data_IF_270379897568
#
_entry.id   IF_270379897568
#
_cell.length_a   1.000
_cell.length_b   1.000
_cell.length_c   1.000
_cell.angle_alpha   90.00
_cell.angle_beta   90.00
_cell.angle_gamma   90.00
#
_symmetry.space_group_name_H-M   'P 1'
#
loop_
_entity.id
_entity.type
_entity.pdbx_description
1 polymer ?
#
# COMPACT_ATOMS: atom_id res chain seq x y z
N UNK A 1 -15.59 -12.59 9.78
CA UNK A 1 -16.19 -13.04 9.04
C UNK A 1 -15.42 -14.69 8.96
N UNK A 2 -16.01 -16.39 9.33
CA UNK A 2 -14.97 -16.72 9.09
C UNK A 2 -14.84 -17.48 8.47
N UNK A 3 -15.46 -17.32 6.93
CA UNK A 3 -14.78 -17.34 5.53
C UNK A 3 -13.82 -16.29 5.14
N UNK A 4 -13.44 -15.71 5.85
CA UNK A 4 -11.89 -14.64 5.00
C UNK A 4 -10.89 -15.03 6.11
N UNK A 5 -11.32 -15.48 7.19
CA UNK A 5 -10.46 -15.81 8.21
C UNK A 5 -9.43 -17.63 8.14
N UNK A 6 -10.81 -17.93 7.21
CA UNK A 6 -10.05 -19.28 6.84
C UNK A 6 -9.41 -19.54 5.38
N UNK A 7 -9.93 -18.50 4.73
CA UNK A 7 -8.86 -17.81 3.46
C UNK A 7 -7.06 -17.62 3.43
N UNK A 8 -7.04 -16.86 4.48
CA UNK A 8 -5.69 -16.26 5.27
C UNK A 8 -4.79 -17.48 5.63
N UNK A 9 -5.96 -18.47 6.53
CA UNK A 9 -5.18 -19.61 6.68
C UNK A 9 -4.84 -20.36 5.55
N UNK A 10 -5.24 -20.27 4.50
CA UNK A 10 -4.93 -21.15 2.99
C UNK A 10 -4.06 -20.72 2.15
N UNK A 11 -3.65 -19.17 2.78
CA UNK A 11 -2.28 -18.28 2.11
C UNK A 11 -3.10 -17.93 1.07
N UNK A 12 -4.24 -17.79 0.33
CA UNK A 12 -5.00 -16.88 -0.67
C UNK A 12 -4.86 -15.60 -0.15
N UNK A 13 -5.07 -15.24 0.66
CA UNK A 13 -5.23 -13.53 1.14
C UNK A 13 -4.67 -13.07 2.05
N UNK A 14 -3.48 -11.73 2.40
CA UNK A 14 -2.94 -11.19 2.88
C UNK A 14 -4.17 -10.40 3.70
N UNK A 15 -3.85 -10.32 5.05
CA UNK A 15 -3.95 -9.01 6.05
C UNK A 15 -3.22 -8.10 6.42
N UNK A 16 -3.67 -6.98 6.40
CA UNK A 16 -3.29 -5.66 6.59
C UNK A 16 -3.12 -5.15 7.72
N UNK A 17 -3.23 -4.67 9.07
CA UNK A 17 -3.60 -4.31 9.96
C UNK A 17 -3.53 -2.86 10.02
N UNK A 18 -4.29 -1.91 10.49
CA UNK A 18 -4.25 -0.60 11.02
C UNK A 18 -2.99 -0.44 11.94
N UNK A 19 -2.11 0.45 11.83
CA UNK A 19 -1.74 0.48 13.55
C UNK A 19 -2.47 1.86 14.07
N UNK A 20 -2.50 2.08 15.71
CA UNK A 20 -3.15 3.32 16.24
C UNK A 20 -2.18 4.82 16.32
N UNK A 21 -1.26 4.32 16.03
CA UNK A 21 -0.08 5.13 16.03
C UNK A 21 1.13 4.80 15.29
N UNK A 22 1.85 5.64 14.30
CA UNK A 22 2.78 5.42 13.95
C UNK A 22 3.75 5.62 14.66
N UNK A 23 4.35 4.51 15.56
CA UNK A 23 4.94 4.30 16.39
C UNK A 23 6.47 2.90 16.16
N UNK A 24 7.47 3.36 16.87
CA UNK A 24 8.29 1.90 17.34
C UNK A 24 8.04 1.36 18.12
N UNK A 25 7.96 -0.46 18.09
CA UNK A 25 7.59 -1.15 17.19
C UNK A 25 5.96 -1.19 16.11
N UNK A 26 6.07 -0.65 15.32
CA UNK A 26 4.45 -0.89 14.83
C UNK A 26 3.89 -1.99 15.11
N UNK A 27 4.00 -3.53 15.19
CA UNK A 27 3.56 -4.54 15.52
C UNK A 27 2.98 -3.66 17.17
N UNK A 28 3.35 -3.45 17.90
CA UNK A 28 2.80 -2.60 19.39
C UNK A 28 1.80 -2.09 19.60
N UNK A 29 1.33 -1.28 18.35
CA UNK A 29 0.53 -0.35 18.05
C UNK A 29 -0.55 -1.25 17.25
N UNK A 30 -0.63 -2.42 16.29
CA UNK A 30 -1.34 -2.99 15.84
C UNK A 30 -2.51 -3.13 16.30
N UNK A 31 -4.06 -2.45 15.51
CA UNK A 31 -4.95 -2.54 15.55
C UNK A 31 -5.76 -4.20 14.70
N UNK A 32 -6.34 -4.87 15.79
CA UNK A 32 -6.38 -6.16 15.29
C UNK A 32 -8.08 -6.07 14.29
N UNK A 33 -8.91 -5.16 14.37
CA UNK A 33 -10.11 -4.79 14.43
C UNK A 33 -10.37 -3.88 13.21
N UNK A 34 -9.33 -3.16 12.99
CA UNK A 34 -8.98 -2.63 11.68
C UNK A 34 -8.25 -2.94 10.72
N UNK A 35 -8.35 -3.44 9.64
CA UNK A 35 -7.75 -3.89 8.71
C UNK A 35 -8.12 -4.22 7.24
N UNK A 36 -7.15 -4.13 6.13
CA UNK A 36 -7.45 -4.19 5.04
C UNK A 36 -7.02 -5.61 4.69
N UNK A 37 -7.74 -6.22 2.82
CA UNK A 37 -7.85 -7.83 2.71
C UNK A 37 -7.17 -7.11 1.40
N UNK A 38 -6.19 -7.76 0.74
CA UNK A 38 -5.82 -8.38 -0.46
C UNK A 38 -5.44 -9.53 -0.52
N UNK A 39 -5.21 -9.80 -2.16
CA UNK A 39 -5.19 -11.22 -2.61
C UNK A 39 -4.08 -11.77 -2.51
N UNK A 40 -3.26 -12.87 -2.78
CA UNK A 40 -1.80 -13.45 -2.46
C UNK A 40 -1.22 -12.80 -4.09
N UNK A 41 -1.83 -12.52 -4.59
CA UNK A 41 -1.09 -12.22 -5.40
C UNK A 41 -2.28 -11.31 -6.97
N UNK A 42 -1.61 -10.10 -7.60
CA UNK A 42 -2.06 -10.13 -8.34
C UNK A 42 -2.97 -10.33 -9.84
N UNK A 43 -2.50 -11.42 -10.18
CA UNK A 43 -3.59 -12.32 -10.99
C UNK A 43 -4.37 -13.13 -10.77
N UNK A 44 -4.48 -13.27 -9.22
CA UNK A 44 -5.41 -13.98 -8.50
C UNK A 44 -7.19 -12.98 -8.17
N UNK A 45 -6.17 -11.75 -7.73
CA UNK A 45 -7.30 -10.71 -7.86
C UNK A 45 -7.60 -10.50 -9.23
N UNK A 46 -7.10 -10.61 -10.54
CA UNK A 46 -7.94 -10.27 -11.68
C UNK A 46 -8.69 -11.61 -11.78
N UNK A 47 -8.43 -12.22 -11.80
CA UNK A 47 -9.43 -13.84 -11.96
C UNK A 47 -10.62 -13.70 -10.91
N UNK A 48 -10.48 -13.30 -10.21
CA UNK A 48 -11.47 -13.17 -9.18
C UNK A 48 -12.58 -12.12 -9.00
N UNK A 49 -12.06 -11.16 -10.29
CA UNK A 49 -12.67 -9.59 -10.39
C UNK A 49 -12.92 -9.91 -12.31
N UNK A 50 -12.78 -11.17 -12.52
CA UNK A 50 -13.22 -11.15 -14.18
C UNK A 50 -12.85 -10.45 -14.99
N UNK A 51 -11.60 -10.43 -14.69
CA UNK A 51 -10.47 -8.93 -15.55
C UNK A 51 -10.25 -9.83 -16.53
N UNK A 52 -10.44 -9.71 -17.91
CA UNK A 52 -9.81 -10.41 -19.18
C UNK A 52 -8.15 -9.71 -19.31
N UNK A 53 -7.97 -10.61 -20.10
CA UNK A 53 -6.43 -9.84 -20.85
C UNK A 53 -6.57 -8.61 -21.60
N UNK A 54 -7.70 -8.47 -22.06
CA UNK A 54 -7.82 -7.39 -22.94
C UNK A 54 -8.38 -6.47 -22.19
N UNK A 55 -9.12 -6.35 -21.41
CA UNK A 55 -9.19 -5.28 -20.34
C UNK A 55 -7.87 -4.59 -19.77
N UNK A 56 -7.01 -5.72 -18.90
CA UNK A 56 -5.88 -5.08 -18.67
C UNK A 56 -5.02 -4.21 -19.65
N UNK A 57 -4.52 -5.02 -20.99
CA UNK A 57 -4.10 -4.32 -21.64
C UNK A 57 -4.53 -2.83 -22.93
N UNK A 58 -5.81 -3.26 -23.47
CA UNK A 58 -6.30 -1.90 -23.75
C UNK A 58 -6.64 -0.91 -22.99
N UNK A 59 -7.09 -1.18 -21.60
CA UNK A 59 -7.89 -0.07 -20.15
C UNK A 59 -9.89 0.29 -20.88
N UNK A 60 -10.12 -0.14 -20.20
CA UNK A 60 -11.83 0.34 -20.44
C UNK A 60 -11.76 1.26 -18.91
N UNK A 61 -13.05 1.64 -18.98
CA UNK A 61 -14.14 2.61 -17.98
C UNK A 61 -13.59 1.73 -16.53
N UNK A 62 -13.72 0.14 -16.54
CA UNK A 62 -13.60 -1.00 -15.81
C UNK A 62 -12.12 -1.37 -15.16
N UNK A 63 -11.25 -0.80 -16.09
CA UNK A 63 -9.85 -0.59 -15.26
C UNK A 63 -9.67 0.26 -15.06
N UNK A 64 -10.25 1.54 -15.35
CA UNK A 64 -9.47 2.74 -14.86
C UNK A 64 -10.18 2.74 -13.64
N UNK A 65 -11.19 2.11 -12.45
CA UNK A 65 -11.83 2.67 -11.79
C UNK A 65 -11.17 1.33 -10.61
N UNK A 66 -10.90 0.25 -11.37
CA UNK A 66 -10.00 -0.80 -10.37
C UNK A 66 -8.14 -0.68 -10.28
N UNK A 67 -8.02 0.00 -10.82
CA UNK A 67 -6.47 0.47 -11.43
C UNK A 67 -5.64 0.94 -10.17
N UNK A 68 -6.15 1.17 -9.00
CA UNK A 68 -6.42 1.99 -7.91
C UNK A 68 -5.68 0.85 -7.19
N UNK A 69 -6.82 -0.32 -7.14
CA UNK A 69 -6.93 -1.68 -6.70
C UNK A 69 -5.71 -2.29 -6.46
N UNK A 70 -5.66 -2.65 -8.20
CA UNK A 70 -4.34 -3.17 -8.73
C UNK A 70 -2.93 -2.52 -8.34
N UNK A 71 -2.94 -1.39 -8.20
CA UNK A 71 -1.82 -1.07 -7.87
C UNK A 71 -1.26 -1.06 -6.23
N UNK A 72 -2.32 -0.74 -5.50
CA UNK A 72 -1.73 -1.06 -4.16
C UNK A 72 -1.43 -2.68 -4.05
N UNK A 73 -2.57 -3.29 -4.51
CA UNK A 73 -2.37 -5.13 -4.39
C UNK A 73 -0.32 -5.45 -5.16
N UNK A 74 -0.18 -4.65 -6.35
CA UNK A 74 0.77 -5.11 -6.38
C UNK A 74 2.34 -4.44 -5.95
N UNK A 75 1.97 -3.53 -4.97
CA UNK A 75 2.97 -3.04 -3.93
C UNK A 75 3.10 -3.84 -2.68
N UNK A 76 1.89 -3.93 -2.04
CA UNK A 76 1.56 -4.92 -1.27
C UNK A 76 2.39 -6.08 -1.22
N UNK A 77 2.26 -7.08 -2.61
CA UNK A 77 2.78 -8.33 -3.27
C UNK A 77 4.52 -7.89 -2.60
N UNK A 78 4.62 -6.95 -3.51
CA UNK A 78 6.33 -6.50 -3.47
C UNK A 78 7.10 -6.24 -2.00
N UNK A 79 6.41 -5.76 -1.37
CA UNK A 79 6.76 -5.20 -0.14
C UNK A 79 6.35 -6.33 1.11
N UNK A 80 5.87 -7.43 0.61
CA UNK A 80 5.85 -8.40 1.55
C UNK A 80 7.06 -9.79 1.06
N UNK A 81 7.83 -9.22 0.00
CA UNK A 81 9.40 -10.10 0.57
C UNK A 81 9.95 -9.87 1.27
N UNK A 82 9.84 -9.13 1.97
CA UNK A 82 11.34 -8.19 2.75
C UNK A 82 10.05 -7.68 3.88
N UNK A 83 9.37 -7.12 4.33
CA UNK A 83 9.02 -6.63 5.03
C UNK A 83 7.36 -6.95 5.82
N UNK A 84 6.55 -6.85 6.75
CA UNK A 84 5.70 -6.99 7.20
C UNK A 84 4.97 -5.52 7.00
N UNK A 85 4.17 -4.97 6.61
CA UNK A 85 3.64 -3.79 5.82
C UNK A 85 2.06 -3.47 7.28
N UNK A 86 2.11 -2.53 7.04
CA UNK A 86 0.19 -2.03 8.12
C UNK A 86 0.29 -0.81 7.22
N UNK A 87 -0.80 -0.33 7.69
CA UNK A 87 -1.41 0.94 7.02
C UNK A 87 -2.00 1.51 8.54
N UNK A 88 -1.86 3.28 7.93
CA UNK A 88 -2.06 3.82 9.38
C UNK A 88 -3.29 4.97 8.41
N UNK A 89 -4.25 5.01 9.31
CA UNK A 89 -5.36 5.86 9.34
C UNK A 89 -5.65 6.76 10.50
N UNK A 90 -6.27 7.89 10.46
CA UNK A 90 -6.26 9.13 11.42
C UNK A 90 -7.63 8.72 11.50
N UNK A 91 -8.17 8.29 13.12
CA UNK A 91 -9.82 8.58 13.38
C UNK A 91 -10.52 9.70 12.83
N UNK A 92 -11.39 9.58 13.02
CA UNK A 92 -12.29 10.53 12.27
C UNK A 92 -11.43 11.74 10.96
N UNK A 93 -10.51 11.85 10.77
CA UNK A 93 -9.73 12.30 9.59
C UNK A 93 -9.73 11.67 7.95
N UNK A 94 -9.96 12.75 6.87
CA UNK A 94 -9.59 12.38 5.66
C UNK A 94 -8.16 11.70 5.31
N UNK A 95 -7.16 11.39 6.32
CA UNK A 95 -6.10 11.10 5.96
C UNK A 95 -5.40 9.55 6.43
N UNK A 96 -4.85 8.88 5.25
CA UNK A 96 -4.41 7.71 5.15
C UNK A 96 -2.87 7.66 4.68
N UNK A 97 -2.23 6.49 5.33
CA UNK A 97 -0.83 5.96 4.60
C UNK A 97 -1.31 4.76 3.85
N UNK A 98 -0.84 4.35 3.44
CA UNK A 98 -1.52 3.00 2.45
C UNK A 98 -0.92 1.78 2.75
N UNK A 99 0.72 2.34 2.88
CA UNK A 99 1.67 1.24 3.61
C UNK A 99 2.93 1.95 4.57
N UNK A 100 2.91 1.65 5.56
CA UNK A 100 3.86 1.41 6.86
C UNK A 100 4.57 0.68 6.74
N UNK A 101 5.99 0.46 7.16
CA UNK A 101 6.93 -0.19 7.00
C UNK A 101 8.41 0.06 8.01
N UNK A 102 8.47 -1.31 8.68
CA UNK A 102 9.42 -0.72 10.03
C UNK A 102 11.05 -1.40 9.57
N UNK A 103 11.92 -0.37 9.03
CA UNK A 103 13.39 -0.62 9.05
C UNK A 103 14.20 -0.66 10.00
N UNK A 104 15.18 -0.48 9.65
CA UNK A 104 16.25 -0.48 10.74
C UNK A 104 16.41 1.30 10.97
N UNK A 105 16.31 2.17 9.92
CA UNK A 105 16.25 3.49 10.28
C UNK A 105 14.84 4.08 10.63
N UNK A 106 14.10 3.32 11.04
CA UNK A 106 12.51 3.68 11.31
C UNK A 106 11.66 3.20 10.74
N UNK A 107 10.47 4.27 10.70
CA UNK A 107 9.12 3.79 10.09
C UNK A 107 9.35 4.37 8.68
N UNK A 108 9.03 3.90 7.81
CA UNK A 108 9.01 4.19 6.35
C UNK A 108 7.38 4.09 6.35
N UNK A 109 7.23 5.64 5.64
CA UNK A 109 5.30 5.65 5.16
C UNK A 109 5.50 5.44 3.19
N UNK A 110 4.49 5.26 2.64
CA UNK A 110 4.76 4.70 1.44
C UNK A 110 3.27 5.18 1.00
N UNK A 111 3.06 5.87 -0.21
CA UNK A 111 1.78 6.39 -0.60
C UNK A 111 1.55 5.97 -2.10
N UNK A 112 0.67 5.39 -2.63
CA UNK A 112 0.46 4.58 -3.83
C UNK A 112 -0.45 5.42 -4.70
N UNK A 113 0.22 5.84 -5.68
CA UNK A 113 -0.61 6.54 -6.61
C UNK A 113 -0.66 5.37 -8.36
N UNK A 114 -1.52 4.73 -8.54
CA UNK A 114 -1.93 4.16 -10.01
C UNK A 114 -2.24 5.17 -11.42
N UNK A 115 -1.84 6.96 -11.09
CA UNK A 115 -2.09 7.54 -12.08
C UNK A 115 -0.49 8.15 -11.80
N UNK A 116 -0.72 9.94 -12.69
CA UNK A 116 0.26 10.46 -12.99
C UNK A 116 0.16 11.83 -11.86
N UNK A 117 -1.19 11.62 -11.56
CA UNK A 117 -1.54 12.59 -10.28
C UNK A 117 -0.90 12.27 -9.48
N UNK A 118 0.25 13.14 -9.13
CA UNK A 118 0.97 13.13 -7.74
C UNK A 118 0.75 13.73 -6.44
N UNK A 119 -0.53 14.38 -6.30
CA UNK A 119 -0.46 14.83 -4.97
C UNK A 119 -0.53 13.76 -4.19
N UNK A 120 0.35 13.88 -2.81
CA UNK A 120 0.87 12.90 -1.77
C UNK A 120 0.29 13.94 -0.65
N UNK A 121 -1.06 14.15 -0.58
CA UNK A 121 -1.25 15.15 0.03
C UNK A 121 -1.25 14.69 2.11
N UNK A 122 -1.75 13.76 1.95
CA UNK A 122 -1.92 12.85 3.37
C UNK A 122 -0.12 12.39 3.84
N UNK A 123 0.41 11.76 2.44
CA UNK A 123 2.01 11.48 2.86
C UNK A 123 2.57 12.75 3.09
N UNK A 124 2.62 14.18 2.91
CA UNK A 124 3.07 15.56 2.97
C UNK A 124 2.80 15.68 4.45
N UNK A 125 1.20 15.85 5.22
CA UNK A 125 0.97 16.14 6.41
C UNK A 125 1.42 14.95 7.18
N UNK A 126 1.55 13.50 6.68
CA UNK A 126 2.47 12.55 7.77
C UNK A 126 3.43 12.81 7.96
N UNK A 127 4.41 13.05 7.11
CA UNK A 127 5.83 13.29 6.87
C UNK A 127 6.21 14.89 7.77
N UNK A 128 4.98 15.86 8.04
CA UNK A 128 4.94 17.26 8.90
C UNK A 128 5.04 16.98 10.32
N UNK A 129 3.97 16.00 10.61
CA UNK A 129 3.56 15.41 12.11
C UNK A 129 4.23 14.51 12.69
N UNK A 130 4.84 13.89 11.47
CA UNK A 130 5.47 12.18 12.68
C UNK A 130 7.32 12.27 11.79
N UNK A 131 7.47 13.37 11.23
CA UNK A 131 8.81 13.35 11.10
C UNK A 131 9.97 12.12 10.49
N UNK A 132 9.60 10.98 9.68
CA UNK A 132 10.23 9.66 9.28
C UNK A 132 11.95 10.26 8.73
N UNK A 133 12.92 9.54 8.75
CA UNK A 133 14.05 9.99 7.83
C UNK A 133 13.55 9.71 6.58
N UNK A 134 12.63 8.52 5.76
CA UNK A 134 12.32 8.38 4.73
C UNK A 134 10.86 8.28 4.54
N UNK A 135 10.31 8.87 3.25
CA UNK A 135 9.32 8.69 2.33
C UNK A 135 9.07 8.57 1.47
N UNK A 136 8.14 7.08 1.01
CA UNK A 136 7.90 7.02 -0.34
C UNK A 136 6.59 7.62 -0.56
N UNK A 137 6.81 7.97 -2.00
CA UNK A 137 5.09 7.83 -2.80
C UNK A 137 6.01 6.81 -4.26
N UNK A 138 5.27 5.81 -4.56
CA UNK A 138 5.53 4.80 -5.89
C UNK A 138 4.15 5.22 -6.73
N UNK A 139 4.66 5.59 -7.85
CA UNK A 139 3.70 5.91 -8.85
C UNK A 139 4.19 4.97 -10.50
N UNK A 140 3.67 5.28 -11.60
CA UNK A 140 4.21 5.07 -13.05
C UNK A 140 5.11 6.18 -13.35
N UNK A 141 5.33 7.26 -12.26
CA UNK A 141 6.40 8.23 -13.07
C UNK A 141 7.45 7.78 -12.79
N UNK A 142 8.67 8.41 -13.12
CA UNK A 142 10.08 8.29 -13.23
C UNK A 142 10.67 8.64 -11.82
N UNK A 143 11.35 8.08 -11.52
CA UNK A 143 12.21 7.83 -10.24
C UNK A 143 12.49 9.83 -9.67
N UNK A 144 12.49 10.56 -8.79
CA UNK A 144 12.16 11.75 -8.51
C UNK A 144 12.65 11.71 -7.38
N UNK A 145 14.09 12.54 -6.50
CA UNK A 145 13.77 12.93 -5.31
C UNK A 145 13.49 14.34 -5.03
N UNK A 146 12.24 14.54 -3.94
CA UNK A 146 11.93 15.83 -3.80
C UNK A 146 12.79 16.07 -2.07
N UNK A 147 12.95 17.24 -1.52
CA UNK A 147 13.35 17.72 -0.37
C UNK A 147 12.52 16.47 1.13
N UNK A 148 11.41 16.58 0.90
CA UNK A 148 10.48 15.67 2.01
C UNK A 148 10.45 14.14 1.58
N UNK A 149 10.49 13.89 0.56
CA UNK A 149 9.57 12.37 0.28
C UNK A 149 10.96 12.01 -1.70
N UNK A 150 11.14 10.45 -1.88
CA UNK A 150 11.17 10.06 -3.04
C UNK A 150 10.15 9.77 -3.80
N UNK A 151 9.83 10.02 -5.23
CA UNK A 151 9.05 9.46 -6.21
C UNK A 151 10.15 8.19 -6.65
N UNK A 152 9.09 7.23 -6.21
CA UNK A 152 9.82 5.58 -6.79
C UNK A 152 9.26 4.90 -7.66
N UNK A 153 9.53 4.72 -8.75
CA UNK A 153 8.36 4.01 -9.74
C UNK A 153 7.76 2.69 -9.24
N UNK A 154 7.01 2.36 -9.49
CA UNK A 154 6.15 1.01 -9.18
C UNK A 154 7.18 -0.46 -9.14
N UNK A 155 8.16 -0.60 -10.68
CA UNK A 155 8.76 -1.30 -10.72
C UNK A 155 9.89 -1.78 -9.67
N UNK A 156 10.25 -0.33 -9.56
CA UNK A 156 11.25 -0.18 -8.28
C UNK A 156 10.94 -0.46 -6.90
N UNK A 157 10.08 -0.60 -6.54
CA UNK A 157 9.42 -1.17 -5.00
C UNK A 157 9.77 -2.15 -4.73
N UNK A 158 10.70 -3.45 -4.72
CA UNK A 158 11.46 -4.38 -4.90
C UNK A 158 12.23 -3.85 -3.94
N UNK A 159 13.04 -2.44 -3.87
CA UNK A 159 14.17 -2.70 -3.74
C UNK A 159 14.15 -1.56 -2.15
N UNK A 160 12.96 -1.12 -1.92
CA UNK A 160 12.71 -0.63 -0.72
C UNK A 160 12.95 -1.20 0.44
#
# INVERSE_FOLDING_TARGET
>A
NVSALKRCYVGLIHRVNNVSAPRLPLKSYEDKSSFKIFAVDIGLLGAMCDLDSDTIVRGNNIFTEFKGALTEQYVLQQLKLKHEPFYWSKPNARQEIDFLIQTNGGIVPIEVKAEENLKAKSLKQFVLDNHPDTAYRTSMSDYRQEEWMTNMPLYCVPVI
#
